data_IF_803057257227
#
_entry.id   IF_803057257227
#
_cell.length_a   1.000
_cell.length_b   1.000
_cell.length_c   1.000
_cell.angle_alpha   90.00
_cell.angle_beta   90.00
_cell.angle_gamma   90.00
#
_symmetry.space_group_name_H-M   'P 1'
#
loop_
_entity.id
_entity.type
_entity.pdbx_description
1 polymer ?
#
# COMPACT_ATOMS: atom_id res chain seq x y z
N UNK A 1 -14.21 -8.67 12.90
CA UNK A 1 -13.27 -8.05 12.31
C UNK A 1 -12.06 -7.46 12.75
N UNK A 2 -11.01 -7.79 12.40
CA UNK A 2 -10.11 -7.29 12.83
C UNK A 2 -9.42 -6.02 12.21
N UNK A 3 -10.06 -4.59 12.71
CA UNK A 3 -9.47 -3.11 11.78
C UNK A 3 -7.86 -2.55 11.76
N UNK A 4 -7.40 -2.26 11.10
CA UNK A 4 -5.79 -2.24 11.23
C UNK A 4 -5.50 -0.89 12.54
N UNK A 5 -5.43 -1.25 13.44
CA UNK A 5 -5.05 -0.15 14.37
C UNK A 5 -4.03 0.71 14.11
N UNK A 6 -4.54 2.15 14.24
CA UNK A 6 -3.92 3.38 14.26
C UNK A 6 -2.23 3.66 14.62
N UNK A 7 -1.66 2.64 16.04
CA UNK A 7 -0.68 2.52 16.24
C UNK A 7 0.32 1.82 15.09
N UNK A 8 -0.61 0.81 13.94
CA UNK A 8 0.43 0.56 13.05
C UNK A 8 1.06 1.36 12.14
N UNK A 9 0.21 2.64 11.86
CA UNK A 9 0.38 3.43 11.04
C UNK A 9 1.81 4.47 11.65
N UNK A 10 2.90 4.38 10.37
CA UNK A 10 3.91 5.46 11.24
C UNK A 10 3.97 7.12 10.39
N UNK A 11 3.01 7.26 9.62
CA UNK A 11 3.06 8.30 8.64
C UNK A 11 1.66 8.22 7.73
N UNK A 12 1.48 9.98 7.31
CA UNK A 12 0.22 9.83 6.17
C UNK A 12 0.69 10.80 5.31
N UNK A 13 1.84 10.69 4.20
CA UNK A 13 2.97 11.59 3.44
C UNK A 13 3.18 11.54 2.24
N UNK A 14 3.07 12.78 1.68
CA UNK A 14 3.78 13.43 0.42
C UNK A 14 5.42 12.51 0.43
N UNK A 15 5.67 11.72 -0.40
CA UNK A 15 7.26 11.30 -1.12
C UNK A 15 7.96 11.60 -0.36
N UNK A 16 8.67 12.58 0.30
CA UNK A 16 9.57 12.98 1.05
C UNK A 16 10.34 11.93 2.08
N UNK A 17 9.47 11.29 3.08
CA UNK A 17 9.49 10.68 3.96
C UNK A 17 9.55 9.15 3.94
N UNK A 18 9.52 8.64 2.31
CA UNK A 18 9.67 7.51 2.48
C UNK A 18 10.90 6.63 2.19
N UNK A 19 11.62 5.99 3.05
CA UNK A 19 12.84 5.54 2.87
C UNK A 19 13.04 4.53 1.75
N UNK A 20 14.42 4.62 1.55
CA UNK A 20 15.07 3.88 0.14
C UNK A 20 15.65 2.48 0.59
N UNK A 21 14.27 1.75 1.01
CA UNK A 21 14.89 0.62 1.15
C UNK A 21 13.71 -0.44 0.98
N UNK A 22 13.86 -1.96 1.18
CA UNK A 22 12.86 -2.80 1.05
C UNK A 22 11.92 -2.93 1.88
N UNK A 23 10.92 -3.37 1.83
CA UNK A 23 9.53 -3.79 2.33
C UNK A 23 7.89 -3.79 1.70
N UNK A 24 6.86 -3.80 2.43
CA UNK A 24 5.87 -3.97 2.51
C UNK A 24 5.29 -2.41 1.81
N UNK A 25 4.06 -2.08 1.01
CA UNK A 25 3.14 -1.39 1.28
C UNK A 25 2.01 -1.83 0.70
N UNK A 26 0.64 -0.95 1.95
CA UNK A 26 -0.19 -0.85 1.69
C UNK A 26 -1.30 0.19 1.30
N UNK A 27 -2.41 -0.28 0.54
CA UNK A 27 -3.41 0.34 0.01
C UNK A 27 -4.73 0.43 0.77
N UNK A 28 -4.80 1.37 1.49
CA UNK A 28 -6.20 1.56 2.37
C UNK A 28 -7.12 2.55 1.60
N UNK A 29 -8.99 2.22 2.22
CA UNK A 29 -9.59 3.36 2.38
C UNK A 29 -9.21 4.16 3.39
N UNK A 30 -10.36 4.95 3.11
CA UNK A 30 -10.81 6.13 4.22
C UNK A 30 -11.17 5.71 5.40
N UNK A 31 -11.88 4.12 5.40
CA UNK A 31 -11.75 3.68 6.62
C UNK A 31 -10.92 2.73 7.73
N UNK A 32 -9.73 2.83 6.72
CA UNK A 32 -8.40 1.93 6.80
C UNK A 32 -8.56 0.67 6.51
N UNK A 33 -9.82 0.29 5.87
CA UNK A 33 -9.51 -1.29 4.90
C UNK A 33 -8.88 -1.16 4.30
N UNK A 34 -8.02 -2.57 4.36
CA UNK A 34 -6.98 -2.81 3.17
C UNK A 34 -7.44 -3.07 1.87
N UNK A 35 -7.05 -1.94 0.35
CA UNK A 35 -7.74 -2.81 -0.78
C UNK A 35 -6.29 -3.16 -1.21
N UNK A 36 -5.04 -3.04 -0.86
CA UNK A 36 -4.02 -4.13 -1.58
C UNK A 36 -2.59 -3.53 -0.78
N UNK A 37 -1.98 -5.15 -0.94
CA UNK A 37 -0.67 -5.38 -0.29
C UNK A 37 0.24 -5.85 -1.95
N UNK A 38 1.48 -5.07 -1.16
CA UNK A 38 2.18 -5.29 -2.10
C UNK A 38 4.05 -5.11 -1.60
N UNK A 39 4.83 -5.35 -2.23
CA UNK A 39 6.26 -5.54 -1.86
C UNK A 39 7.14 -4.52 -2.97
N UNK A 40 8.38 -4.10 -2.21
CA UNK A 40 9.12 -3.51 -2.78
C UNK A 40 10.28 -3.89 -2.36
N UNK A 41 11.44 -3.77 -3.24
CA UNK A 41 13.10 -3.46 -2.68
C UNK A 41 13.28 -2.11 -2.95
N UNK A 42 12.51 -1.54 -3.00
CA UNK A 42 12.91 0.13 -2.73
C UNK A 42 11.53 0.75 -2.18
N UNK A 43 10.85 0.85 -1.56
CA UNK A 43 9.68 1.54 -0.85
C UNK A 43 9.24 2.95 -1.15
N UNK A 44 10.10 3.99 -1.58
CA UNK A 44 10.83 5.34 -1.98
C UNK A 44 9.81 5.50 -3.37
N UNK A 45 10.64 4.55 -4.16
CA UNK A 45 10.20 4.30 -5.23
C UNK A 45 9.30 3.72 -5.88
N UNK A 46 8.68 2.97 -5.37
CA UNK A 46 7.05 2.32 -5.14
C UNK A 46 6.30 3.56 -4.90
N UNK A 47 6.30 3.80 -3.64
CA UNK A 47 5.32 4.83 -3.34
C UNK A 47 5.26 5.77 -4.25
N UNK A 48 6.27 6.75 -4.91
CA UNK A 48 6.35 8.12 -6.03
C UNK A 48 5.53 7.18 -7.28
N UNK A 49 5.54 6.13 -7.42
CA UNK A 49 4.79 5.38 -8.57
C UNK A 49 3.38 5.39 -8.59
N UNK A 50 3.07 5.18 -6.79
CA UNK A 50 1.33 5.42 -7.08
C UNK A 50 0.92 6.75 -7.21
N UNK A 51 1.62 7.49 -6.42
CA UNK A 51 1.78 9.17 -6.18
C UNK A 51 1.36 9.84 -7.88
N UNK A 52 2.36 9.29 -8.51
CA UNK A 52 2.69 10.22 -9.57
C UNK A 52 0.89 9.96 -10.94
N UNK A 53 0.71 8.88 -10.44
CA UNK A 53 -0.33 8.36 -10.85
C UNK A 53 -0.68 7.29 -12.36
N UNK A 54 0.98 6.98 -12.41
CA UNK A 54 1.50 6.31 -13.76
C UNK A 54 0.92 4.61 -13.64
N UNK A 55 0.22 4.68 -14.55
CA UNK A 55 -0.41 3.03 -14.88
C UNK A 55 0.68 2.18 -15.32
N UNK A 56 1.90 2.38 -15.12
CA UNK A 56 3.12 1.04 -15.30
C UNK A 56 2.89 0.07 -14.30
N UNK A 57 1.85 0.27 -13.28
CA UNK A 57 1.74 -0.55 -12.55
C UNK A 57 0.38 -0.80 -11.98
N UNK A 58 0.04 -2.46 -11.78
CA UNK A 58 -1.61 -3.15 -11.87
C UNK A 58 -2.42 -2.29 -9.77
N UNK A 59 -1.21 -1.85 -9.27
CA UNK A 59 -1.70 -1.05 -8.02
C UNK A 59 -1.90 0.06 -8.05
N UNK A 60 -1.08 1.06 -9.17
CA UNK A 60 -1.51 2.93 -9.58
C UNK A 60 -2.73 2.73 -10.24
N UNK A 61 -2.82 1.56 -11.18
CA UNK A 61 -4.15 1.90 -12.35
C UNK A 61 -5.16 1.49 -11.14
N UNK A 62 -5.33 0.80 -10.68
CA UNK A 62 -6.05 0.39 -9.38
C UNK A 62 -6.77 1.55 -8.56
N UNK A 63 -5.37 2.20 -7.84
CA UNK A 63 -6.15 3.42 -7.50
C UNK A 63 -6.19 4.48 -7.84
N UNK A 64 -6.01 4.67 -9.36
CA UNK A 64 -6.15 6.29 -9.76
C UNK A 64 -8.01 5.58 -10.34
N UNK A 65 -8.44 4.54 -10.86
CA UNK A 65 -9.49 4.12 -10.58
C UNK A 65 -10.45 4.05 -9.96
N UNK A 66 -9.87 3.79 -8.35
CA UNK A 66 -10.49 4.14 -7.26
C UNK A 66 -10.96 5.31 -6.53
N UNK A 67 -9.53 6.57 -7.10
CA UNK A 67 -10.11 7.95 -7.06
C UNK A 67 -10.47 8.46 -8.12
N UNK A 68 -10.31 7.88 -8.97
CA UNK A 68 -11.74 8.86 -10.04
C UNK A 68 -12.95 9.13 -9.87
N UNK A 69 -13.46 7.96 -9.10
CA UNK A 69 -15.10 8.07 -7.91
C UNK A 69 -15.29 9.01 -7.23
N UNK A 70 -14.16 9.68 -6.80
CA UNK A 70 -14.22 10.43 -5.35
C UNK A 70 -13.93 9.91 -4.27
N UNK A 71 -13.14 8.72 -4.29
CA UNK A 71 -13.58 7.68 -3.36
C UNK A 71 -11.52 7.88 -2.88
N UNK A 72 -11.69 8.02 -1.22
CA UNK A 72 -10.07 8.52 -0.81
C UNK A 72 -9.07 7.03 -1.04
N UNK A 73 -7.87 6.75 -1.02
CA UNK A 73 -7.00 6.04 -0.65
C UNK A 73 -5.92 6.83 -0.03
N UNK A 74 -5.11 5.92 0.32
CA UNK A 74 -3.82 6.13 0.94
C UNK A 74 -2.89 4.91 0.88
N UNK A 75 -1.52 5.22 0.97
CA UNK A 75 -0.44 4.13 1.02
C UNK A 75 0.20 4.33 2.50
N UNK A 76 0.49 3.43 2.99
CA UNK A 76 1.20 3.20 3.89
C UNK A 76 2.45 2.34 3.41
N UNK A 77 3.12 1.84 4.45
CA UNK A 77 4.62 1.31 4.10
C UNK A 77 5.04 0.18 5.56
N UNK A 78 5.68 -1.05 5.29
CA UNK A 78 6.42 -1.39 6.54
C UNK A 78 7.97 -1.93 6.35
N UNK A 79 9.09 -1.19 7.01
CA UNK A 79 9.97 -1.36 6.47
C UNK A 79 10.06 -3.10 6.76
N UNK A 80 10.81 -4.04 5.90
CA UNK A 80 11.12 -5.35 6.72
C UNK A 80 12.07 -6.06 5.58
N UNK A 81 12.78 -6.51 5.78
CA UNK A 81 14.05 -7.61 5.58
C UNK A 81 13.43 -8.55 4.38
N UNK A 82 12.54 -9.86 5.48
CA UNK A 82 11.63 -10.56 4.95
C UNK A 82 10.45 -9.63 4.45
N UNK A 83 10.33 -9.10 3.28
CA UNK A 83 9.33 -8.33 2.90
C UNK A 83 8.23 -9.46 2.56
N UNK A 84 8.66 -10.22 1.02
CA UNK A 84 7.55 -11.34 0.79
C UNK A 84 7.33 -12.01 1.41
N UNK A 85 7.73 -13.13 2.86
CA UNK A 85 6.99 -13.52 3.54
C UNK A 85 6.11 -12.46 4.59
N UNK A 86 6.47 -11.67 4.61
CA UNK A 86 5.34 -10.48 5.32
C UNK A 86 4.30 -10.01 4.24
N UNK A 87 4.41 -9.83 3.05
CA UNK A 87 3.62 -9.57 2.24
C UNK A 87 2.47 -11.29 2.63
N UNK A 88 2.92 -11.95 2.10
CA UNK A 88 1.78 -13.46 2.46
C UNK A 88 1.03 -13.47 3.15
N UNK A 89 1.67 -13.13 4.40
CA UNK A 89 0.99 -13.09 5.89
C UNK A 89 -0.05 -11.71 5.81
N UNK A 90 0.21 -10.43 5.22
CA UNK A 90 -0.73 -9.58 5.72
C UNK A 90 -1.91 -9.88 4.16
N UNK A 91 -1.85 -10.50 2.99
CA UNK A 91 -2.31 -10.76 2.01
C UNK A 91 -3.22 -11.56 2.26
N UNK A 92 -2.78 -12.50 3.34
CA UNK A 92 -3.63 -14.15 4.15
C UNK A 92 -4.58 -13.29 4.87
N UNK A 93 -3.96 -12.56 5.72
CA UNK A 93 -4.64 -11.41 7.14
C UNK A 93 -5.77 -10.81 6.94
N UNK A 94 -5.50 -9.76 5.57
CA UNK A 94 -6.54 -9.07 5.36
C UNK A 94 -7.44 -9.55 4.15
N UNK A 95 -7.32 -10.43 3.83
CA UNK A 95 -7.69 -10.72 1.81
C UNK A 95 -8.33 -9.68 1.08
N UNK A 96 -7.35 -8.97 0.63
CA UNK A 96 -7.42 -7.58 0.12
C UNK A 96 -8.10 -7.73 -1.02
N UNK A 97 -9.35 -6.87 -1.47
CA UNK A 97 -9.63 -7.33 -2.59
C UNK A 97 -8.90 -7.21 -4.17
N UNK A 98 -7.87 -6.17 -3.97
CA UNK A 98 -7.22 -5.83 -5.42
C UNK A 98 -6.11 -6.86 -5.31
N UNK A 99 -5.99 -7.80 -4.55
CA UNK A 99 -4.51 -8.29 -4.62
C UNK A 99 -5.67 -10.22 -5.11
N UNK A 100 -6.61 -10.23 -5.53
CA UNK A 100 -7.45 -11.73 -5.97
C UNK A 100 -7.83 -11.01 -7.72
N UNK A 101 -6.52 -11.78 -7.85
CA UNK A 101 -6.61 -12.02 -9.48
C UNK A 101 -7.03 -13.40 -9.71
#
# INVERSE_FOLDING_TARGET
>A
MPKLHESDITGKITCHNVPEVSGVYLITDLNGEVLYVGHSDCLRRRIAYLESGTELHTASRLLINYQSKSEKAFAHWIICENYKARERQLKQKYNPPWNKK
#
